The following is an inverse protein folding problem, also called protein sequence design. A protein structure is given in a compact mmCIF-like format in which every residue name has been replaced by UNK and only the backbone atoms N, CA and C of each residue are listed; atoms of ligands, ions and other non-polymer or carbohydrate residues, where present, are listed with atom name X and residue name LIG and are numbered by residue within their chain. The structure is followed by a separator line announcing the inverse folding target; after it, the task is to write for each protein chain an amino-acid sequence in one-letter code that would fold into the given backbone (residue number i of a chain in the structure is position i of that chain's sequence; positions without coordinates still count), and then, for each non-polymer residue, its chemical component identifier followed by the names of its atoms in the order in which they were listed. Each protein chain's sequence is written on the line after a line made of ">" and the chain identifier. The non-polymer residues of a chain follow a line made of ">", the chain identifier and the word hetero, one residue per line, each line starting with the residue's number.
data_IF_075318433489
#
_entry.id   IF_075318433489
#
_cell.length_a   1.000
_cell.length_b   1.000
_cell.length_c   1.000
_cell.angle_alpha   90.00
_cell.angle_beta   90.00
_cell.angle_gamma   90.00
#
_symmetry.space_group_name_H-M   'P 1'
#
loop_
_entity.id
_entity.type
_entity.pdbx_description
1 polymer ?
#
# COMPACT_ATOMS: atom_id res chain seq x y z
N UNK A 1 -50.53 -12.70 1.16
CA UNK A 1 -49.48 -13.06 1.68
C UNK A 1 -48.67 -11.65 1.60
N UNK A 2 -48.93 -10.39 0.94
CA UNK A 2 -48.66 -9.55 0.85
C UNK A 2 -48.16 -8.17 1.75
N UNK A 3 -47.31 -7.93 3.07
CA UNK A 3 -46.80 -7.25 3.90
C UNK A 3 -45.11 -6.95 4.05
N UNK A 4 -44.73 -7.90 2.84
CA UNK A 4 -43.44 -8.22 3.32
C UNK A 4 -42.18 -6.97 2.85
N UNK A 5 -42.65 -6.46 1.30
CA UNK A 5 -41.94 -6.23 0.39
C UNK A 5 -41.96 -4.19 0.65
N UNK A 6 -42.99 -3.84 1.62
CA UNK A 6 -43.09 -2.20 1.70
C UNK A 6 -41.71 -1.53 3.03
N UNK A 7 -41.01 -2.61 3.43
CA UNK A 7 -40.63 -1.91 5.00
C UNK A 7 -39.12 -1.99 4.25
N UNK A 8 -38.71 -1.92 3.29
CA UNK A 8 -36.80 -1.93 2.52
C UNK A 8 -37.05 -0.57 2.11
N UNK A 9 -38.18 -0.02 1.95
CA UNK A 9 -37.92 1.13 0.41
C UNK A 9 -37.81 2.15 1.38
N UNK A 10 -38.46 2.67 2.75
CA UNK A 10 -38.21 3.64 3.44
C UNK A 10 -36.43 4.05 4.40
N UNK A 11 -35.64 2.60 4.57
CA UNK A 11 -34.53 3.07 5.43
C UNK A 11 -33.43 3.41 4.54
N UNK A 12 -33.78 3.45 3.22
CA UNK A 12 -32.63 3.59 2.21
C UNK A 12 -32.60 4.84 1.70
N UNK A 13 -33.81 6.03 2.14
CA UNK A 13 -34.01 7.18 1.74
C UNK A 13 -32.88 8.22 2.56
N UNK A 14 -32.63 7.94 3.79
CA UNK A 14 -31.75 8.34 4.62
C UNK A 14 -30.72 8.46 4.26
N UNK A 15 -29.76 7.01 3.84
CA UNK A 15 -28.39 7.40 3.98
C UNK A 15 -28.10 8.08 2.29
N UNK A 16 -28.98 8.17 1.45
CA UNK A 16 -28.63 8.82 0.28
C UNK A 16 -29.19 10.54 0.04
N UNK A 17 -29.62 10.82 1.48
CA UNK A 17 -29.51 12.54 1.04
C UNK A 17 -28.53 13.03 2.50
N UNK A 18 -27.82 12.30 2.97
CA UNK A 18 -26.58 12.89 3.48
C UNK A 18 -25.66 13.79 2.66
N UNK A 19 -25.46 15.10 2.76
CA UNK A 19 -24.79 15.70 1.88
C UNK A 19 -23.17 15.21 2.08
N UNK A 20 -22.31 14.70 1.04
CA UNK A 20 -20.78 14.22 1.17
C UNK A 20 -20.09 15.25 1.51
N UNK A 21 -20.71 16.55 1.97
CA UNK A 21 -19.71 18.35 2.18
C UNK A 21 -20.08 17.85 4.29
N UNK A 22 -20.58 17.01 4.71
CA UNK A 22 -20.35 17.06 6.20
C UNK A 22 -19.52 16.04 6.65
N UNK A 23 -18.94 15.03 5.90
CA UNK A 23 -18.19 14.14 6.12
C UNK A 23 -16.70 15.19 6.52
N UNK A 24 -16.01 15.20 8.07
CA UNK A 24 -14.78 15.66 7.98
C UNK A 24 -14.07 15.24 7.19
N UNK A 25 -13.53 16.14 6.25
CA UNK A 25 -12.33 16.29 5.54
C UNK A 25 -11.19 15.43 6.35
N UNK A 26 -10.74 14.10 6.47
CA UNK A 26 -9.51 13.72 7.14
C UNK A 26 -8.95 14.91 6.50
N UNK A 27 -8.37 15.93 7.60
CA UNK A 27 -6.92 16.97 6.97
C UNK A 27 -5.99 15.34 6.80
N UNK A 28 -5.82 15.51 5.84
CA UNK A 28 -4.38 14.93 5.24
C UNK A 28 -2.81 15.58 5.50
N UNK A 29 -3.12 15.41 7.16
CA UNK A 29 -1.70 15.74 7.78
C UNK A 29 -0.77 14.58 7.67
N UNK A 30 -0.39 14.62 6.69
CA UNK A 30 0.50 14.40 5.89
C UNK A 30 2.31 14.34 6.98
N UNK A 31 2.97 13.84 7.93
CA UNK A 31 3.25 14.16 8.54
C UNK A 31 4.92 14.01 8.33
N UNK A 32 5.33 13.99 6.73
CA UNK A 32 6.54 14.29 6.46
C UNK A 32 6.97 15.29 6.51
N UNK A 33 8.05 15.72 7.37
CA UNK A 33 9.58 16.66 8.04
C UNK A 33 10.18 16.78 6.76
N UNK A 34 10.18 17.52 5.75
CA UNK A 34 10.51 18.27 4.69
C UNK A 34 12.16 18.14 4.98
N UNK A 35 13.03 17.59 4.83
CA UNK A 35 14.80 17.50 4.89
C UNK A 35 15.20 19.26 4.57
N UNK A 36 15.38 19.83 5.15
CA UNK A 36 15.79 21.50 4.36
C UNK A 36 17.12 22.03 5.15
N UNK A 37 17.81 21.20 5.28
CA UNK A 37 19.30 21.62 5.10
C UNK A 37 20.17 20.35 4.96
N UNK A 38 21.52 20.86 4.54
CA UNK A 38 22.87 19.36 3.88
C UNK A 38 23.03 18.86 5.16
N UNK A 39 23.42 19.36 6.58
CA UNK A 39 23.29 18.59 7.46
C UNK A 39 22.54 17.00 8.21
N UNK A 40 20.97 17.70 8.14
CA UNK A 40 20.10 16.88 7.91
C UNK A 40 20.28 15.92 6.89
N UNK A 41 20.12 16.27 6.10
CA UNK A 41 20.62 15.35 4.43
C UNK A 41 21.69 14.34 4.61
N UNK A 42 22.81 14.51 5.14
CA UNK A 42 23.74 13.78 5.10
C UNK A 42 23.25 12.65 6.58
N UNK A 43 22.92 13.31 7.67
CA UNK A 43 22.48 12.15 8.62
C UNK A 43 21.40 11.49 7.86
N UNK A 44 20.45 11.95 7.40
CA UNK A 44 19.42 10.78 7.07
C UNK A 44 19.64 9.96 6.01
N UNK A 45 20.64 10.19 4.88
CA UNK A 45 21.69 9.47 4.16
C UNK A 45 22.21 8.52 5.00
N UNK A 46 22.87 8.33 6.16
CA UNK A 46 24.00 7.62 6.57
C UNK A 46 22.66 6.62 7.53
N UNK A 47 21.42 7.07 7.40
CA UNK A 47 20.60 6.14 8.71
C UNK A 47 20.02 5.42 8.52
N UNK A 48 19.40 5.67 7.04
CA UNK A 48 18.48 5.19 6.17
C UNK A 48 19.37 4.10 5.20
N UNK A 49 20.57 4.00 4.99
CA UNK A 49 21.57 3.88 4.28
C UNK A 49 21.93 2.17 4.57
N UNK A 50 21.34 1.51 3.21
CA UNK A 50 21.46 -0.38 3.33
C UNK A 50 22.75 -0.60 3.34
N UNK A 51 23.92 0.10 3.04
CA UNK A 51 25.41 0.10 3.02
C UNK A 51 26.34 -1.09 3.50
N UNK A 52 26.42 -1.86 2.99
CA UNK A 52 27.13 -3.46 4.06
C UNK A 52 26.20 -4.14 4.76
N UNK A 53 25.21 -4.03 5.10
CA UNK A 53 24.24 -4.87 5.58
C UNK A 53 24.46 -5.54 5.02
N UNK A 54 25.23 -6.03 4.10
CA UNK A 54 25.46 -7.76 3.71
C UNK A 54 26.88 -8.02 3.51
N UNK A 55 27.77 -7.10 3.71
CA UNK A 55 29.23 -7.45 3.32
C UNK A 55 29.88 -6.43 3.02
N UNK A 56 30.73 -6.23 2.85
CA UNK A 56 31.60 -4.71 1.75
C UNK A 56 31.83 -5.16 0.03
N UNK A 57 31.58 -6.31 -0.21
CA UNK A 57 31.63 -7.00 -1.49
C UNK A 57 29.91 -7.17 -2.18
N UNK A 58 29.16 -7.03 -1.43
CA UNK A 58 27.65 -7.15 -1.78
C UNK A 58 27.06 -6.38 -2.88
N UNK A 59 26.75 -6.76 -3.92
CA UNK A 59 26.13 -6.13 -5.62
C UNK A 59 25.09 -6.68 -5.58
N UNK A 60 24.71 -7.81 -4.74
CA UNK A 60 22.61 -7.72 -4.57
C UNK A 60 22.20 -6.70 -4.01
N UNK A 61 22.55 -5.63 -2.64
CA UNK A 61 21.74 -5.25 -2.22
C UNK A 61 20.16 -6.02 -1.83
N UNK A 62 19.24 -5.05 -1.82
CA UNK A 62 18.05 -5.61 -1.58
C UNK A 62 17.26 -6.83 -1.84
N UNK A 63 17.79 -7.25 -3.24
CA UNK A 63 17.77 -9.03 -3.35
C UNK A 63 18.01 -9.58 -2.74
N UNK A 64 18.59 -9.75 -2.03
CA UNK A 64 19.54 -10.46 -0.28
C UNK A 64 18.52 -10.80 0.47
N UNK A 65 17.33 -10.28 0.48
CA UNK A 65 15.75 -10.37 1.10
C UNK A 65 14.90 -11.32 0.31
N UNK A 66 15.32 -11.60 -0.49
CA UNK A 66 14.60 -12.85 -1.46
C UNK A 66 14.98 -14.55 -1.34
N UNK A 67 15.10 -14.71 -0.24
CA UNK A 67 15.38 -15.90 0.63
C UNK A 67 14.37 -17.31 -0.33
N UNK A 68 15.09 -18.75 -0.15
CA UNK A 68 14.74 -19.62 -0.40
C UNK A 68 12.84 -19.78 0.87
N UNK A 69 13.42 -19.32 2.08
CA UNK A 69 11.92 -19.26 2.32
C UNK A 69 11.04 -18.53 2.20
N UNK A 70 11.30 -17.43 1.73
CA UNK A 70 10.31 -16.14 1.04
C UNK A 70 9.67 -16.59 -0.14
N UNK A 71 10.67 -17.37 -1.04
CA UNK A 71 9.95 -17.74 -2.18
C UNK A 71 8.73 -18.83 -2.22
N UNK A 72 9.32 -19.78 -1.16
CA UNK A 72 7.90 -20.61 -0.59
C UNK A 72 7.02 -19.86 0.01
N UNK A 73 7.17 -19.44 0.83
CA UNK A 73 5.71 -18.43 1.10
C UNK A 73 5.17 -17.60 -0.04
N UNK A 74 5.82 -17.04 -1.05
CA UNK A 74 5.21 -16.73 -1.64
C UNK A 74 3.99 -17.54 -2.68
N UNK A 75 4.86 -18.86 -3.29
CA UNK A 75 4.28 -19.48 -3.90
C UNK A 75 2.85 -20.85 -3.03
N UNK A 76 2.97 -20.13 -1.95
CA UNK A 76 1.71 -20.69 -0.89
C UNK A 76 0.38 -20.09 -1.38
N UNK A 77 0.71 -18.28 -1.91
CA UNK A 77 -0.33 -17.91 -2.09
C UNK A 77 -0.74 -18.01 -3.61
N UNK A 78 -0.73 -18.97 -3.96
CA UNK A 78 -1.32 -19.45 -5.61
C UNK A 78 -2.63 -20.47 -4.95
N UNK A 79 -4.08 -19.75 -5.46
CA UNK A 79 -4.96 -20.72 -4.96
C UNK A 79 -5.81 -21.34 -6.29
N UNK A 80 -5.79 -20.48 -7.60
CA UNK A 80 -6.30 -21.05 -9.00
C UNK A 80 -4.91 -21.03 -9.94
N UNK A 81 -3.63 -20.66 -10.02
CA UNK A 81 -3.31 -20.58 -10.61
C UNK A 81 -3.27 -20.15 -11.94
N UNK A 82 -3.92 -18.94 -11.98
CA UNK A 82 -4.50 -17.67 -13.07
C UNK A 82 -3.02 -17.15 -13.07
N UNK A 83 -2.63 -16.61 -14.20
CA UNK A 83 -1.24 -16.04 -14.58
C UNK A 83 -1.81 -14.24 -15.08
N UNK A 84 -1.22 -13.41 -14.70
CA UNK A 84 -1.94 -11.97 -15.53
C UNK A 84 -0.40 -10.91 -16.05
N UNK A 85 -0.21 -10.29 -17.20
CA UNK A 85 0.98 -9.86 -17.72
C UNK A 85 0.72 -8.67 -16.89
N UNK A 86 2.03 -7.96 -15.77
CA UNK A 86 2.52 -6.80 -15.42
C UNK A 86 3.36 -6.00 -16.36
N UNK A 87 3.42 -6.64 -17.20
CA UNK A 87 4.70 -5.90 -18.60
C UNK A 87 4.14 -4.27 -19.24
N UNK A 88 4.17 -3.34 -19.51
CA UNK A 88 3.95 -2.15 -20.68
C UNK A 88 3.64 -2.88 -21.87
N UNK A 89 2.95 -2.37 -22.31
CA UNK A 89 2.70 -2.67 -23.98
C UNK A 89 4.12 -1.74 -24.67
N UNK A 90 5.05 -2.20 -25.45
CA UNK A 90 6.43 -1.09 -26.14
C UNK A 90 5.56 -1.24 -27.46
N UNK A 91 5.20 -0.13 -27.97
CA UNK A 91 4.79 0.06 -29.14
C UNK A 91 6.06 0.12 -30.43
#
# INVERSE_FOLDING_TARGET
>A
MAVILWWTGFLGFLVWAMPIGLLPQSANNHSWKPITNEAEFRQVMKELSNWGRWGPDDELGASNLITPAKRKQAAALVEEGLTTSLAHEVA
#
